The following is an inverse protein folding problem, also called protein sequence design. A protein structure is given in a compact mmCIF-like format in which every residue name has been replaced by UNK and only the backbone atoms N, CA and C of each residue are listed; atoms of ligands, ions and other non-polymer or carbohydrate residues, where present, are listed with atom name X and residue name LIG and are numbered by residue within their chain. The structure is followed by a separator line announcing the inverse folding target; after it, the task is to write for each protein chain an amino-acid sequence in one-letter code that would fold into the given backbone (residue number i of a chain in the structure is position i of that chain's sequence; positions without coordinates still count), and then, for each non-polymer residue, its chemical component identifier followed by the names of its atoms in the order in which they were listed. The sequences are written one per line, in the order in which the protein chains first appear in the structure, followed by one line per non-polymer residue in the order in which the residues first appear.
data_IF_515120133848
#
_entry.id   IF_515120133848
#
_cell.length_a   1.000
_cell.length_b   1.000
_cell.length_c   1.000
_cell.angle_alpha   90.00
_cell.angle_beta   90.00
_cell.angle_gamma   90.00
#
_symmetry.space_group_name_H-M   'P 1'
#
loop_
_entity.id
_entity.type
_entity.pdbx_description
1 polymer ?
#
# COMPACT_ATOMS: atom_id res chain seq x y z
N UNK A 1 -0.87 16.53 11.00
CA UNK A 1 -2.28 16.58 10.69
C UNK A 1 -2.66 15.09 9.55
N UNK A 2 -1.67 14.90 8.31
CA UNK A 2 -1.08 13.88 7.52
C UNK A 2 -1.44 11.99 8.01
N UNK A 3 -0.55 12.06 9.11
CA UNK A 3 -0.63 10.76 9.57
C UNK A 3 -1.67 9.96 10.88
N UNK A 4 -2.13 11.03 11.34
CA UNK A 4 -3.36 10.99 11.91
C UNK A 4 -4.52 10.12 10.84
N UNK A 5 -4.79 10.61 9.90
CA UNK A 5 -5.76 10.37 9.01
C UNK A 5 -5.32 9.19 8.33
N UNK A 6 -4.17 8.65 7.83
CA UNK A 6 -3.16 7.55 7.42
C UNK A 6 -3.80 6.39 7.99
N UNK A 7 -3.26 6.54 9.47
CA UNK A 7 -3.38 5.73 10.71
C UNK A 7 -5.29 5.18 10.83
N UNK A 8 -6.10 6.13 10.80
CA UNK A 8 -7.33 5.71 10.72
C UNK A 8 -7.33 4.67 9.55
N UNK A 9 -7.29 5.34 7.79
CA UNK A 9 -7.49 4.31 7.40
C UNK A 9 -7.22 3.20 7.47
N UNK A 10 -5.64 2.71 7.71
CA UNK A 10 -4.68 1.53 8.21
C UNK A 10 -5.57 0.69 9.10
N UNK A 11 -6.10 1.70 10.26
CA UNK A 11 -7.02 0.79 11.15
C UNK A 11 -8.42 0.00 10.28
N UNK A 12 -9.01 1.06 9.44
CA UNK A 12 -10.32 0.89 8.73
C UNK A 12 -10.30 -0.71 8.22
N UNK A 13 -8.91 -1.46 7.39
CA UNK A 13 -8.62 -2.20 7.17
C UNK A 13 -7.46 -3.29 7.87
N UNK A 14 -7.71 -3.37 9.15
CA UNK A 14 -6.92 -3.83 9.90
C UNK A 14 -5.47 -4.09 9.81
N UNK A 15 -4.98 -2.78 9.19
CA UNK A 15 -3.65 -2.96 9.27
C UNK A 15 -2.88 -1.55 10.11
N UNK A 16 -1.69 -2.09 10.77
CA UNK A 16 -0.94 -0.81 11.92
C UNK A 16 0.19 0.07 10.76
N UNK A 17 0.51 1.26 11.20
CA UNK A 17 1.57 1.52 10.25
C UNK A 17 2.53 0.78 10.29
N UNK A 18 3.14 0.70 11.49
CA UNK A 18 4.36 0.09 11.60
C UNK A 18 3.78 -1.84 12.32
N UNK A 19 4.23 -2.58 11.78
CA UNK A 19 4.50 -4.59 11.65
C UNK A 19 5.40 -4.89 11.75
N UNK A 20 5.40 -6.66 12.20
CA UNK A 20 6.11 -7.66 12.58
C UNK A 20 6.13 -8.38 11.05
N UNK A 21 4.96 -8.57 10.91
CA UNK A 21 4.09 -9.15 10.16
C UNK A 21 3.09 -8.72 9.19
N UNK A 22 3.41 -9.41 7.85
CA UNK A 22 2.53 -8.73 6.63
C UNK A 22 1.63 -9.34 6.62
N UNK A 23 -0.27 -8.50 7.00
CA UNK A 23 -1.54 -8.96 6.40
C UNK A 23 -1.68 -10.06 5.99
N UNK A 24 -2.79 -11.30 6.51
CA UNK A 24 -2.95 -11.97 5.48
C UNK A 24 -3.38 -12.07 4.21
N UNK A 25 -2.85 -12.82 3.51
CA UNK A 25 -3.37 -13.17 2.49
C UNK A 25 -4.79 -13.34 1.90
N UNK A 26 -5.56 -13.59 2.77
CA UNK A 26 -7.10 -13.45 2.58
C UNK A 26 -7.23 -12.16 2.20
N UNK A 27 -7.11 -11.49 2.84
CA UNK A 27 -7.48 -9.70 2.70
C UNK A 27 -6.65 -9.06 1.40
N UNK A 28 -5.37 -9.29 1.43
CA UNK A 28 -4.13 -8.86 1.03
C UNK A 28 -3.90 -10.05 -0.18
N UNK A 29 -3.41 -9.14 -1.25
CA UNK A 29 -2.21 -9.62 -2.15
C UNK A 29 -0.90 -8.58 -1.70
N UNK A 30 0.30 -9.70 -1.59
CA UNK A 30 1.28 -8.53 -1.52
C UNK A 30 2.36 -9.03 -3.07
N UNK A 31 3.07 -8.15 -3.64
CA UNK A 31 3.63 -8.31 -4.55
C UNK A 31 4.89 -6.94 -4.73
N UNK A 32 6.40 -7.65 -5.80
CA UNK A 32 6.85 -5.92 -5.80
C UNK A 32 6.27 -5.40 -6.71
N UNK A 33 6.39 -3.66 -7.11
CA UNK A 33 5.88 -3.51 -7.96
C UNK A 33 7.10 -3.30 -9.38
N UNK A 34 6.79 -3.18 -10.26
CA UNK A 34 7.50 -3.58 -11.60
C UNK A 34 8.54 -1.84 -11.54
N UNK A 35 7.65 -0.44 -10.91
CA UNK A 35 8.19 0.65 -10.83
C UNK A 35 9.64 0.06 -10.01
N UNK A 36 9.56 -0.14 -8.63
CA UNK A 36 10.55 -0.86 -7.85
C UNK A 36 11.57 -1.51 -8.51
N UNK A 37 10.91 -2.96 -9.21
CA UNK A 37 11.96 -3.82 -9.49
C UNK A 37 13.29 -3.11 -10.42
N UNK A 38 12.37 -2.53 -11.56
CA UNK A 38 13.55 -1.74 -12.31
C UNK A 38 13.95 -0.63 -12.23
N UNK A 39 13.90 0.25 -10.45
CA UNK A 39 14.64 1.39 -10.31
C UNK A 39 16.04 0.99 -9.60
N UNK A 40 16.65 2.30 -9.57
CA UNK A 40 17.87 2.34 -8.96
C UNK A 40 17.35 2.39 -7.19
N UNK A 41 16.33 2.70 -7.30
CA UNK A 41 16.25 2.25 -5.33
C UNK A 41 16.34 1.01 -4.87
N UNK A 42 15.97 0.08 -6.06
CA UNK A 42 15.71 -1.50 -5.22
C UNK A 42 17.41 -1.46 -4.89
N UNK A 43 18.79 -1.23 -5.99
CA UNK A 43 20.11 -1.76 -5.85
C UNK A 43 20.58 -1.21 -4.27
N UNK A 44 19.99 0.20 -4.18
CA UNK A 44 20.24 0.88 -3.18
C UNK A 44 20.03 0.12 -1.85
N UNK A 45 18.62 -0.54 -1.66
CA UNK A 45 17.84 -0.61 -0.59
C UNK A 45 18.56 -2.02 -0.33
N UNK A 46 18.67 -2.82 -1.31
CA UNK A 46 19.33 -4.58 -1.12
C UNK A 46 20.47 -4.53 -0.26
N UNK A 47 21.20 -3.66 -0.47
CA UNK A 47 23.00 -3.20 -0.14
C UNK A 47 22.82 -2.79 1.37
N UNK A 48 21.32 -2.29 1.61
CA UNK A 48 20.84 -2.17 2.88
C UNK A 48 20.10 -3.28 3.89
N UNK A 49 19.67 -4.19 3.25
CA UNK A 49 19.13 -5.60 3.53
C UNK A 49 17.62 -4.87 3.58
N UNK A 50 17.11 -3.82 2.79
CA UNK A 50 15.87 -3.01 2.62
C UNK A 50 15.16 -3.33 1.40
N UNK A 51 13.78 -3.57 1.97
CA UNK A 51 12.83 -4.42 0.37
C UNK A 51 11.63 -3.34 0.37
N UNK A 52 11.31 -3.22 -0.53
CA UNK A 52 9.68 -2.54 -0.89
C UNK A 52 8.52 -3.21 -1.26
N UNK A 53 8.11 -3.21 -1.01
CA UNK A 53 6.40 -4.15 -1.07
C UNK A 53 5.42 -3.47 -1.29
N UNK A 54 3.99 -3.62 -2.33
CA UNK A 54 2.86 -3.57 -2.79
C UNK A 54 1.75 -4.03 -1.73
N UNK A 55 1.03 -3.66 -1.06
CA UNK A 55 0.03 -4.53 -0.76
C UNK A 55 -1.08 -4.06 -1.36
N UNK A 56 -1.66 -5.12 -1.60
CA UNK A 56 -3.30 -5.09 -2.25
C UNK A 56 -4.66 -5.63 -1.39
N UNK A 57 -5.30 -4.21 -0.87
CA UNK A 57 -6.75 -4.90 -0.17
C UNK A 57 -7.62 -5.38 -1.16
N UNK A 58 -7.76 -6.45 -1.28
CA UNK A 58 -8.35 -7.33 -2.06
C UNK A 58 -10.17 -7.12 -2.55
N UNK A 59 -10.62 -6.27 -1.29
CA UNK A 59 -12.33 -6.13 -1.24
C UNK A 59 -12.16 -4.46 -1.86
N UNK A 60 -11.23 -3.43 -1.89
CA UNK A 60 -11.59 -2.63 -1.76
C UNK A 60 -10.34 -1.63 -3.35
N UNK A 61 -9.22 -2.38 -3.92
CA UNK A 61 -8.19 -2.19 -4.79
C UNK A 61 -7.77 -1.06 -3.70
N UNK A 62 -7.51 -1.17 -2.48
CA UNK A 62 -6.79 0.49 -1.94
C UNK A 62 -5.16 -0.90 -1.97
N UNK A 63 -3.92 0.06 -1.90
CA UNK A 63 -2.52 -0.20 -2.31
C UNK A 63 -2.19 0.18 -1.29
N UNK A 64 -1.17 -0.20 -0.58
CA UNK A 64 -0.03 0.57 0.38
C UNK A 64 1.29 0.05 0.13
N UNK A 65 2.08 1.07 -0.27
CA UNK A 65 3.32 0.66 -0.41
C UNK A 65 4.17 0.49 0.68
N UNK A 66 4.92 -0.20 1.37
CA UNK A 66 5.61 -0.60 2.23
C UNK A 66 7.06 -0.88 2.39
N UNK A 67 7.75 -0.47 3.47
CA UNK A 67 9.32 -0.75 3.53
C UNK A 67 9.40 -2.02 4.23
N UNK A 68 10.06 -2.71 3.78
CA UNK A 68 10.61 -3.85 5.56
C UNK A 68 12.22 -3.59 5.50
N UNK A 69 12.74 -3.76 6.77
CA UNK A 69 14.10 -3.80 7.12
C UNK A 69 14.41 -5.10 8.44
N UNK A 70 15.27 -5.54 7.80
CA UNK A 70 16.05 -6.32 8.30
C UNK A 70 17.04 -6.60 9.50
N UNK A 71 16.71 -6.54 10.61
CA UNK A 71 17.62 -6.43 11.77
C UNK A 71 18.97 -7.17 11.90
N UNK A 72 19.76 -7.00 12.35
CA UNK A 72 20.94 -8.17 12.57
C UNK A 72 20.58 -9.64 13.25
N UNK A 73 19.65 -9.02 13.96
CA UNK A 73 18.94 -10.68 14.86
C UNK A 73 17.77 -11.64 14.07
N UNK A 74 17.47 -10.97 12.32
CA UNK A 74 16.89 -11.33 11.81
C UNK A 74 15.60 -11.18 11.68
N UNK A 75 15.08 -10.10 12.50
CA UNK A 75 14.05 -8.98 13.04
C UNK A 75 13.76 -8.66 11.67
N UNK A 76 12.21 -8.92 11.10
CA UNK A 76 11.94 -7.72 10.06
C UNK A 76 10.66 -6.44 10.54
N UNK A 77 10.81 -5.37 10.14
CA UNK A 77 9.80 -4.51 10.71
C UNK A 77 9.09 -4.16 8.60
N UNK A 78 8.13 -4.14 9.12
CA UNK A 78 7.29 -3.36 7.91
C UNK A 78 6.91 -1.73 8.35
N UNK A 79 6.76 -0.81 7.49
CA UNK A 79 6.63 0.14 7.81
C UNK A 79 5.18 0.83 6.09
N UNK A 80 4.03 1.18 6.73
CA UNK A 80 3.92 1.69 5.56
C UNK A 80 4.19 3.42 5.55
N UNK A 81 4.57 3.37 4.00
CA UNK A 81 4.65 4.89 3.50
C UNK A 81 3.98 5.58 2.89
N UNK A 82 2.87 4.66 1.84
CA UNK A 82 2.11 5.51 1.21
C UNK A 82 0.68 4.52 1.06
N UNK A 83 -0.08 5.37 0.48
CA UNK A 83 -1.58 5.08 0.53
C UNK A 83 -2.27 5.48 -0.73
N UNK A 84 -2.42 4.65 -2.10
CA UNK A 84 -2.65 4.78 -3.22
C UNK A 84 -4.00 3.72 -3.74
N UNK A 85 -4.33 3.93 -4.49
CA UNK A 85 -5.10 3.36 -5.60
C UNK A 85 -4.64 3.40 -7.18
N UNK A 86 -5.20 2.68 -8.08
CA UNK A 86 -4.98 2.45 -9.53
C UNK A 86 -6.10 2.47 -9.82
N UNK A 87 -6.55 3.69 -10.72
CA UNK A 87 -7.82 3.79 -11.78
C UNK A 87 -7.28 2.50 -12.87
N UNK A 88 -8.68 2.15 -13.79
CA UNK A 88 -9.04 1.27 -14.56
C UNK A 88 -8.33 1.74 -15.55
N UNK A 89 -7.95 3.07 -16.10
CA UNK A 89 -7.00 3.74 -17.33
C UNK A 89 -5.89 3.70 -16.57
N UNK A 90 -5.20 3.40 -15.62
CA UNK A 90 -3.82 3.10 -14.97
C UNK A 90 -3.39 4.11 -14.44
N UNK A 91 -4.09 5.26 -14.16
CA UNK A 91 -3.35 6.34 -13.69
C UNK A 91 -3.22 5.95 -11.88
N UNK A 92 -2.46 6.44 -11.11
CA UNK A 92 -1.76 5.78 -9.80
C UNK A 92 -2.77 7.79 -9.29
N UNK A 93 -3.44 7.59 -8.32
CA UNK A 93 -4.21 8.34 -6.99
C UNK A 93 -3.77 8.04 -5.96
N UNK A 94 -3.07 9.29 -5.17
CA UNK A 94 -3.15 9.26 -4.08
C UNK A 94 -4.48 9.44 -3.11
N UNK A 95 -4.81 8.75 -2.00
CA UNK A 95 -5.70 9.10 -1.09
C UNK A 95 -5.89 9.28 -0.02
N UNK A 96 -7.11 10.28 0.34
CA UNK A 96 -6.93 11.28 1.96
C UNK A 96 -7.85 10.22 2.64
N UNK A 97 -9.06 9.84 2.38
CA UNK A 97 -9.84 8.72 3.48
C UNK A 97 -10.42 7.78 2.25
N UNK A 98 -11.15 7.15 2.84
CA UNK A 98 -12.00 5.95 2.53
C UNK A 98 -13.07 5.30 3.14
N UNK A 99 -14.68 5.77 2.28
CA UNK A 99 -15.53 5.14 3.22
C UNK A 99 -16.48 3.59 2.27
N UNK A 100 -16.11 2.69 3.29
CA UNK A 100 -16.29 1.35 2.93
C UNK A 100 -17.73 0.88 2.81
N UNK A 101 -18.19 1.92 3.64
CA UNK A 101 -20.03 1.77 3.45
C UNK A 101 -20.47 2.32 2.32
N UNK A 102 -20.20 3.36 1.61
CA UNK A 102 -20.67 3.77 0.39
C UNK A 102 -19.72 3.85 -1.21
N UNK A 103 -18.38 2.80 -0.63
CA UNK A 103 -17.46 2.19 -1.92
C UNK A 103 -17.16 3.41 -2.60
N UNK A 104 -16.77 4.79 -1.40
CA UNK A 104 -16.00 5.56 -2.36
C UNK A 104 -14.22 5.67 -1.72
N UNK A 105 -13.45 6.31 -2.88
CA UNK A 105 -12.47 6.94 -2.07
C UNK A 105 -11.93 8.20 -2.26
N UNK A 106 -11.81 9.07 -1.16
CA UNK A 106 -11.93 10.60 -0.95
C UNK A 106 -10.19 10.91 -1.38
N UNK A 107 -9.90 12.03 -2.01
CA UNK A 107 -9.18 12.43 -3.02
C UNK A 107 -9.00 13.72 -3.08
N UNK A 108 -7.40 14.49 -3.42
CA UNK A 108 -7.47 15.76 -3.47
C UNK A 108 -8.65 16.47 -4.66
N UNK A 109 -8.71 15.31 -5.67
CA UNK A 109 -9.48 15.82 -6.61
C UNK A 109 -10.86 15.42 -6.85
N UNK A 110 -11.48 15.20 -5.69
CA UNK A 110 -12.78 14.62 -5.52
C UNK A 110 -12.99 12.99 -5.06
N UNK A 111 -14.28 12.54 -5.55
CA UNK A 111 -14.89 11.02 -5.30
C UNK A 111 -14.22 10.03 -6.19
N UNK A 112 -13.98 9.19 -6.05
CA UNK A 112 -13.97 8.09 -6.97
C UNK A 112 -14.31 6.53 -5.98
N UNK A 113 -15.24 5.92 -7.15
CA UNK A 113 -16.00 4.73 -6.72
C UNK A 113 -14.98 3.55 -6.53
N UNK A 114 -15.47 2.90 -6.40
CA UNK A 114 -14.43 1.57 -6.16
C UNK A 114 -14.31 0.44 -7.55
N UNK A 115 -15.72 0.97 -7.64
CA UNK A 115 -15.66 0.26 -9.47
C UNK A 115 -14.82 0.73 -10.56
N UNK A 116 -14.07 1.92 -10.31
CA UNK A 116 -13.15 2.54 -11.63
C UNK A 116 -12.21 2.20 -10.89
N UNK A 117 -11.36 1.44 -10.08
CA UNK A 117 -10.06 0.96 -9.65
C UNK A 117 -10.02 -0.67 -10.09
N UNK A 118 -8.50 -0.49 -10.58
CA UNK A 118 -8.27 -1.25 -11.11
C UNK A 118 -7.52 -2.49 -9.93
N UNK A 119 -7.81 -3.83 -10.13
CA UNK A 119 -7.80 -4.51 -8.95
C UNK A 119 -6.16 -5.86 -9.81
N UNK A 120 -5.67 -5.23 -10.66
CA UNK A 120 -4.99 -5.73 -11.26
C UNK A 120 -3.37 -5.60 -10.55
N UNK A 121 -2.79 -6.64 -10.65
CA UNK A 121 -1.15 -6.40 -10.20
C UNK A 121 -0.53 -5.75 -11.51
N UNK A 122 0.37 -5.62 -11.84
CA UNK A 122 1.07 -4.96 -12.18
C UNK A 122 2.61 -5.14 -11.42
N UNK A 123 2.87 -6.91 -12.16
CA UNK A 123 4.43 -7.51 -11.83
C UNK A 123 5.38 -6.86 -13.08
#
# INVERSE_FOLDING_TARGET
MELQNKTKILNKVGISPIMTVLPSSTDFEHYVSHEYSNSIRKETDEAYRMFEWTLLHLSSGLRLTVTSHEDYFDNVTYKVISLYIILTNNENISILDVDFENKIFITASGEIPFKEVSFKIHR
#
